data_IF_576230447611
#
_entry.id   IF_576230447611
#
_cell.length_a   1.000
_cell.length_b   1.000
_cell.length_c   1.000
_cell.angle_alpha   90.00
_cell.angle_beta   90.00
_cell.angle_gamma   90.00
#
_symmetry.space_group_name_H-M   'P 1'
#
loop_
_entity.id
_entity.type
_entity.pdbx_description
1 polymer ?
#
# COMPACT_ATOMS: atom_id res chain seq x y z
N UNK A 1 5.73 8.71 18.12
CA UNK A 1 4.51 7.63 18.27
C UNK A 1 4.04 7.53 19.25
N UNK A 2 2.65 6.89 18.77
CA UNK A 2 1.46 7.27 20.27
C UNK A 2 0.91 5.81 19.77
N UNK A 3 0.52 4.90 21.06
CA UNK A 3 -0.52 4.03 20.95
C UNK A 3 -2.02 4.13 21.01
N UNK A 4 -2.70 3.80 19.62
CA UNK A 4 -3.82 4.02 19.61
C UNK A 4 -4.77 3.34 20.30
N UNK A 5 -4.10 2.71 21.63
CA UNK A 5 -5.25 2.20 22.50
C UNK A 5 -5.26 2.75 23.39
N UNK A 6 -4.42 3.21 24.25
CA UNK A 6 -4.07 4.05 25.59
C UNK A 6 -2.94 5.52 25.76
N UNK A 7 -2.99 5.77 24.50
CA UNK A 7 -2.84 7.51 23.82
C UNK A 7 -1.11 7.30 24.43
N UNK A 8 -0.38 6.67 25.31
CA UNK A 8 0.93 6.87 25.48
C UNK A 8 1.89 6.87 24.40
N UNK A 9 3.19 7.71 24.92
CA UNK A 9 3.80 7.23 23.71
C UNK A 9 4.79 5.89 23.80
N UNK A 10 4.74 5.46 22.43
CA UNK A 10 5.84 4.14 22.32
C UNK A 10 7.01 4.17 22.38
N UNK A 11 8.04 3.92 23.22
CA UNK A 11 8.93 3.99 23.48
C UNK A 11 9.84 2.63 22.79
N UNK A 12 10.16 2.86 21.62
CA UNK A 12 10.94 1.36 21.01
C UNK A 12 10.38 0.93 19.35
N UNK A 13 9.78 -0.02 19.51
CA UNK A 13 9.28 -0.91 18.30
C UNK A 13 7.88 -0.99 18.20
N UNK A 14 7.22 -0.38 17.05
CA UNK A 14 5.66 -0.18 17.31
C UNK A 14 4.94 -1.84 17.22
N UNK A 15 4.22 -2.33 17.58
CA UNK A 15 3.49 -3.66 17.06
C UNK A 15 2.16 -3.12 16.03
N UNK A 16 2.23 -3.79 15.38
CA UNK A 16 0.91 -3.73 14.27
C UNK A 16 0.17 -4.95 14.38
N UNK A 17 -1.09 -4.78 15.31
CA UNK A 17 -2.06 -5.74 16.06
C UNK A 17 -3.51 -5.42 15.61
N UNK A 18 -4.01 -6.49 15.54
CA UNK A 18 -5.75 -6.70 15.16
C UNK A 18 -6.15 -6.68 16.39
N UNK A 19 -6.94 -5.50 16.59
CA UNK A 19 -7.87 -5.49 17.99
C UNK A 19 -9.29 -5.24 17.31
N UNK A 20 -10.12 -6.20 17.88
CA UNK A 20 -11.82 -5.91 17.68
C UNK A 20 -11.83 -5.83 15.38
N UNK A 21 -10.92 -6.11 14.92
CA UNK A 21 -11.24 -6.46 13.32
C UNK A 21 -10.32 -5.39 12.94
N UNK A 22 -10.28 -4.24 13.86
CA UNK A 22 -9.20 -2.72 13.07
C UNK A 22 -7.81 -3.07 13.48
N UNK A 23 -7.09 -2.51 11.82
CA UNK A 23 -5.43 -2.53 11.99
C UNK A 23 -5.44 -1.24 12.64
N UNK A 24 -5.33 -1.47 14.01
CA UNK A 24 -4.08 0.03 14.89
C UNK A 24 -2.57 -0.49 15.21
N UNK A 25 -1.83 0.34 15.34
CA UNK A 25 -0.53 -0.04 16.11
C UNK A 25 -0.67 0.69 17.35
N UNK A 26 0.28 -0.48 18.18
CA UNK A 26 0.13 -0.29 19.47
C UNK A 26 1.52 -0.32 20.23
N UNK A 27 1.51 0.16 21.53
CA UNK A 27 2.97 -0.36 22.63
C UNK A 27 2.54 -1.99 22.98
N UNK A 28 3.61 -2.44 23.46
CA UNK A 28 3.72 -3.63 24.09
C UNK A 28 2.80 -4.42 24.95
N UNK A 29 1.97 -3.25 25.35
CA UNK A 29 1.22 -4.16 26.32
C UNK A 29 -0.30 -3.69 26.02
N UNK A 30 -0.39 -3.14 25.08
CA UNK A 30 -1.94 -3.14 24.34
C UNK A 30 -1.75 -4.41 22.93
N UNK A 31 -0.58 -4.82 22.57
CA UNK A 31 -0.56 -5.91 21.71
C UNK A 31 -0.84 -7.00 22.15
N UNK A 32 -0.94 -6.88 23.46
CA UNK A 32 -1.65 -8.72 24.05
C UNK A 32 -2.80 -8.44 24.07
N UNK A 33 -3.78 -7.61 23.67
CA UNK A 33 -5.35 -7.33 23.72
C UNK A 33 -5.87 -8.03 21.95
N UNK A 34 -4.70 -8.20 21.18
CA UNK A 34 -4.79 -8.11 19.74
C UNK A 34 -4.90 -9.55 19.25
N UNK A 35 -5.75 -10.03 18.67
CA UNK A 35 -6.39 -11.43 17.91
C UNK A 35 -5.46 -11.73 16.95
N UNK A 36 -4.44 -10.96 16.21
CA UNK A 36 -3.90 -11.19 15.91
C UNK A 36 -2.47 -10.22 15.21
N UNK A 37 -1.60 -10.12 14.02
CA UNK A 37 -0.46 -9.56 14.11
C UNK A 37 -1.06 -8.99 12.15
N UNK A 38 -0.51 -8.21 12.14
CA UNK A 38 -0.69 -7.33 10.26
C UNK A 38 0.21 -6.71 10.20
N UNK A 39 1.01 -6.92 8.78
CA UNK A 39 2.13 -6.26 7.65
C UNK A 39 1.23 -5.04 7.09
N UNK A 40 2.01 -3.74 6.64
CA UNK A 40 1.37 -2.82 6.18
C UNK A 40 2.72 -3.55 5.17
N UNK A 41 1.81 -4.55 3.74
CA UNK A 41 2.72 -4.99 2.70
C UNK A 41 3.08 -3.39 1.85
N UNK A 42 4.77 -3.58 2.05
CA UNK A 42 5.15 -2.38 1.30
C UNK A 42 4.33 -2.38 -0.31
N UNK A 43 3.43 -1.21 -0.50
CA UNK A 43 3.06 -1.36 -1.47
C UNK A 43 4.33 -0.74 -2.83
N UNK A 44 5.49 -0.82 -2.39
CA UNK A 44 6.37 -0.24 -3.34
C UNK A 44 7.27 -1.66 -4.15
N UNK A 45 6.10 -1.89 -4.95
CA UNK A 45 6.48 -2.19 -6.55
C UNK A 45 5.98 -1.53 -7.74
N UNK A 46 6.20 -0.25 -7.56
CA UNK A 46 6.47 0.51 -9.12
C UNK A 46 7.42 -0.38 -9.48
N UNK A 47 7.18 -1.62 -10.24
CA UNK A 47 8.38 -2.18 -11.51
C UNK A 47 7.80 -0.70 -12.53
N UNK A 48 9.20 0.08 -12.40
CA UNK A 48 9.30 1.40 -13.91
C UNK A 48 8.77 0.61 -15.09
N UNK A 49 7.81 0.81 -15.21
CA UNK A 49 7.16 1.12 -17.11
C UNK A 49 8.61 0.81 -17.82
N UNK A 50 8.96 0.39 -18.22
CA UNK A 50 10.12 0.14 -19.02
C UNK A 50 9.48 1.04 -20.65
N UNK A 51 10.89 2.54 -20.61
CA UNK A 51 10.69 3.61 -21.87
C UNK A 51 11.06 2.83 -22.89
N UNK A 52 10.28 1.79 -23.72
CA UNK A 52 10.48 0.99 -24.72
C UNK A 52 9.66 0.32 -25.52
N UNK A 53 8.21 1.74 -25.35
CA UNK A 53 6.74 1.00 -26.19
C UNK A 53 6.10 2.32 -27.19
N UNK A 54 7.25 3.03 -27.58
CA UNK A 54 7.44 3.66 -29.11
C UNK A 54 7.95 3.36 -29.82
N UNK A 55 7.67 2.04 -30.15
CA UNK A 55 8.56 1.98 -31.89
C UNK A 55 7.37 1.21 -32.62
N UNK A 56 6.80 2.28 -33.40
CA UNK A 56 6.64 2.04 -35.20
C UNK A 56 5.05 1.69 -34.49
N UNK A 57 4.18 2.15 -35.43
CA UNK A 57 3.84 1.61 -37.00
C UNK A 57 3.02 2.71 -37.61
N UNK A 58 3.71 3.67 -38.18
CA UNK A 58 3.35 4.81 -39.53
C UNK A 58 2.44 3.26 -40.61
N UNK A 59 0.87 3.53 -40.38
CA UNK A 59 0.77 3.03 -42.15
C UNK A 59 -0.86 3.42 -42.07
N UNK A 60 -0.77 4.12 -43.04
CA UNK A 60 -1.54 4.18 -44.44
C UNK A 60 -2.94 5.16 -44.15
N UNK A 61 -2.92 6.64 -44.24
CA UNK A 61 -4.07 7.46 -44.86
C UNK A 61 -4.40 6.66 -46.16
N UNK A 62 -5.10 5.88 -46.19
CA UNK A 62 -6.24 6.52 -47.33
C UNK A 62 -7.50 6.31 -47.49
N UNK A 63 -7.98 7.29 -47.52
CA UNK A 63 -9.25 7.48 -48.28
C UNK A 63 -10.25 6.63 -48.72
N UNK A 64 -11.53 7.40 -48.49
CA UNK A 64 -13.05 7.06 -48.89
C UNK A 64 -14.31 7.64 -48.24
N UNK A 65 -14.19 9.01 -48.44
CA UNK A 65 -15.83 9.76 -48.35
C UNK A 65 -16.56 9.55 -49.52
N UNK A 66 -17.51 8.95 -49.43
CA UNK A 66 -18.66 9.41 -50.62
C UNK A 66 -20.05 10.10 -49.50
N UNK A 67 -20.17 10.99 -49.31
CA UNK A 67 -21.75 12.15 -49.46
C UNK A 67 -22.66 10.79 -49.43
#
# INVERSE_FOLDING_TARGET
MYCDVCGREIVGKPYMVIIEGAKVTTCAECAKLGSGYWSPKDKFTQKKVAPNLLKDTNLTVRDKHPR
#
